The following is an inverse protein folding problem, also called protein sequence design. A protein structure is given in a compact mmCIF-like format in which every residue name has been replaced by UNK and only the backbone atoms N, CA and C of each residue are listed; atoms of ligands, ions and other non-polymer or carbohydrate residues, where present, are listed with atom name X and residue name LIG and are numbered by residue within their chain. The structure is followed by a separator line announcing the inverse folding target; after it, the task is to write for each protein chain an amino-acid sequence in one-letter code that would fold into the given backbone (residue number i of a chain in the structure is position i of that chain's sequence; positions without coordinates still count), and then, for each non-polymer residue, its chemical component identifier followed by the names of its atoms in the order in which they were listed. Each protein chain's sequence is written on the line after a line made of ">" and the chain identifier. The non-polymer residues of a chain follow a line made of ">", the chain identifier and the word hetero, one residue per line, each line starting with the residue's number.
data_IF_704044834033
#
_entry.id   IF_704044834033
#
_cell.length_a   1.000
_cell.length_b   1.000
_cell.length_c   1.000
_cell.angle_alpha   90.00
_cell.angle_beta   90.00
_cell.angle_gamma   90.00
#
_symmetry.space_group_name_H-M   'P 1'
#
loop_
_entity.id
_entity.type
_entity.pdbx_description
1 polymer ?
#
# COMPACT_ATOMS: atom_id res chain seq x y z
N UNK A 1 63.51 -75.62 -7.55
CA UNK A 1 63.05 -75.65 -5.76
C UNK A 1 61.88 -74.71 -5.96
N UNK A 2 60.59 -74.38 -5.68
CA UNK A 2 59.72 -73.72 -5.72
C UNK A 2 59.66 -72.14 -4.63
N UNK A 3 59.03 -71.64 -4.98
CA UNK A 3 58.26 -70.65 -3.53
C UNK A 3 59.21 -69.12 -3.11
N UNK A 4 58.26 -68.39 -2.66
CA UNK A 4 57.07 -67.61 -3.75
C UNK A 4 56.86 -66.38 -3.92
N UNK A 5 56.06 -65.77 -4.76
CA UNK A 5 55.64 -64.52 -4.64
C UNK A 5 54.72 -64.07 -3.43
N UNK A 6 54.82 -62.88 -2.97
CA UNK A 6 54.16 -62.19 -2.36
C UNK A 6 53.84 -60.89 -2.60
N UNK A 7 52.40 -60.48 -2.87
CA UNK A 7 51.61 -59.33 -3.52
C UNK A 7 52.46 -58.66 -2.01
N UNK A 8 52.43 -57.53 -2.56
CA UNK A 8 52.57 -56.09 -1.42
C UNK A 8 51.87 -54.80 -2.25
N UNK A 9 50.83 -54.77 -2.68
CA UNK A 9 49.73 -53.64 -2.98
C UNK A 9 47.96 -53.33 -3.28
N UNK A 10 47.59 -53.90 -2.28
CA UNK A 10 45.99 -53.72 -2.17
C UNK A 10 45.49 -53.14 -0.57
N UNK A 11 46.00 -53.56 0.19
CA UNK A 11 45.70 -52.68 1.69
C UNK A 11 45.89 -51.45 1.71
N UNK A 12 46.41 -50.73 1.33
CA UNK A 12 46.59 -49.45 1.34
C UNK A 12 45.67 -48.43 0.63
N UNK A 13 46.01 -48.71 -0.63
CA UNK A 13 45.10 -48.57 -1.96
C UNK A 13 43.74 -48.56 -1.55
N UNK A 14 43.04 -49.25 -1.06
CA UNK A 14 41.58 -49.96 -0.57
C UNK A 14 41.34 -49.26 0.62
N UNK A 15 42.55 -48.98 1.93
CA UNK A 15 42.28 -48.04 2.72
C UNK A 15 42.13 -46.28 2.33
N UNK A 16 42.68 -45.99 1.93
CA UNK A 16 42.50 -44.54 0.77
C UNK A 16 41.73 -44.47 0.03
N UNK A 17 40.64 -45.22 -0.87
CA UNK A 17 39.73 -45.15 -1.53
C UNK A 17 38.48 -45.30 -0.66
N UNK A 18 38.22 -46.16 0.84
CA UNK A 18 37.47 -46.02 1.37
C UNK A 18 37.47 -44.96 2.49
N UNK A 19 38.67 -44.52 2.60
CA UNK A 19 38.23 -42.90 3.73
C UNK A 19 38.13 -41.74 2.76
N UNK A 20 38.31 -41.71 1.35
CA UNK A 20 37.61 -40.65 0.16
C UNK A 20 36.30 -41.27 -0.24
N UNK A 21 35.99 -42.49 -0.13
CA UNK A 21 34.81 -42.69 -0.31
C UNK A 21 33.60 -41.83 0.85
N UNK A 22 34.11 -42.15 2.26
CA UNK A 22 33.21 -41.98 3.52
C UNK A 22 34.25 -40.16 3.26
N UNK A 23 34.98 -39.76 3.17
CA UNK A 23 34.65 -37.73 2.65
C UNK A 23 33.70 -38.04 2.09
N UNK A 24 33.04 -38.13 0.56
CA UNK A 24 32.10 -38.09 0.00
C UNK A 24 30.93 -38.28 0.26
N UNK A 25 31.16 -39.63 1.12
CA UNK A 25 29.60 -40.12 1.53
C UNK A 25 29.45 -38.85 2.96
N UNK A 26 30.51 -38.15 3.09
CA UNK A 26 29.80 -37.02 5.09
C UNK A 26 29.74 -35.85 4.28
N UNK A 27 29.99 -35.58 3.03
CA UNK A 27 29.59 -34.16 2.12
C UNK A 27 28.55 -34.17 1.65
N UNK A 28 27.83 -35.27 1.11
CA UNK A 28 26.23 -35.63 0.99
C UNK A 28 25.29 -35.57 2.44
N UNK A 29 25.53 -34.40 3.01
CA UNK A 29 24.99 -34.49 4.16
C UNK A 29 23.42 -33.46 3.16
N UNK A 30 21.98 -34.12 3.48
CA UNK A 30 20.96 -34.04 3.62
C UNK A 30 20.59 -32.99 2.73
N UNK A 31 20.61 -32.44 0.96
CA UNK A 31 20.60 -31.59 0.80
C UNK A 31 18.89 -31.44 1.43
N UNK A 32 18.48 -30.65 2.57
CA UNK A 32 17.40 -29.84 2.76
C UNK A 32 16.80 -29.13 1.62
N UNK A 33 15.68 -29.88 0.86
CA UNK A 33 14.77 -29.16 -0.67
C UNK A 33 14.95 -27.95 -0.03
N UNK A 34 15.74 -26.66 -0.68
CA UNK A 34 15.06 -25.78 -0.23
C UNK A 34 13.70 -25.61 -1.85
N UNK A 35 13.20 -26.06 -1.89
CA UNK A 35 11.84 -26.43 -2.62
C UNK A 35 10.42 -26.09 -2.10
N UNK A 36 10.46 -25.02 -1.84
CA UNK A 36 9.64 -23.89 -1.11
C UNK A 36 9.49 -22.98 -2.05
N UNK A 37 10.29 -21.76 -2.44
CA UNK A 37 10.18 -20.72 -2.29
C UNK A 37 10.03 -19.94 -3.78
N UNK A 38 10.20 -20.85 -4.89
CA UNK A 38 10.53 -20.40 -6.16
C UNK A 38 8.47 -20.72 -7.18
N UNK A 39 8.21 -20.09 -7.42
CA UNK A 39 7.18 -20.21 -8.01
C UNK A 39 7.11 -20.52 -9.12
N UNK A 40 6.44 -21.77 -9.49
CA UNK A 40 6.64 -22.47 -10.79
C UNK A 40 5.24 -22.36 -11.68
N UNK A 41 4.41 -21.06 -11.13
CA UNK A 41 3.50 -20.81 -12.07
C UNK A 41 3.59 -20.21 -13.78
N UNK A 42 2.55 -21.26 -15.09
CA UNK A 42 2.98 -21.08 -15.88
C UNK A 42 2.34 -19.88 -16.46
N UNK A 43 2.21 -18.57 -15.99
CA UNK A 43 1.97 -17.47 -16.74
C UNK A 43 1.40 -16.22 -15.34
N UNK A 44 1.29 -15.16 -15.73
CA UNK A 44 1.53 -14.06 -14.86
C UNK A 44 -0.40 -14.39 -14.16
N UNK A 45 -0.53 -13.46 -13.54
CA UNK A 45 -1.88 -13.20 -12.85
C UNK A 45 -2.11 -11.85 -12.43
N UNK A 46 -3.37 -11.60 -13.08
CA UNK A 46 -4.13 -9.64 -12.39
C UNK A 46 -5.08 -10.32 -11.53
N UNK A 47 -4.41 -9.14 -10.16
CA UNK A 47 -5.07 -9.23 -9.21
C UNK A 47 -5.87 -7.66 -8.82
N UNK A 48 -6.90 -7.30 -8.36
CA UNK A 48 -7.56 -6.24 -7.84
C UNK A 48 -6.83 -6.45 -6.04
N UNK A 49 -5.88 -5.33 -5.94
CA UNK A 49 -5.49 -4.71 -4.53
C UNK A 49 -6.79 -3.77 -4.11
N UNK A 50 -7.20 -4.05 -3.08
CA UNK A 50 -8.41 -3.06 -2.15
C UNK A 50 -7.61 -3.13 -1.10
N UNK A 51 -7.28 -1.35 -0.47
CA UNK A 51 -6.70 -1.12 0.26
C UNK A 51 -8.02 -0.43 1.13
N UNK A 52 -8.38 -0.68 2.62
CA UNK A 52 -9.58 -0.18 3.47
C UNK A 52 -8.82 0.25 4.95
N UNK A 53 -8.66 1.97 5.29
CA UNK A 53 -8.79 2.48 6.39
C UNK A 53 -10.09 2.06 7.17
N UNK A 54 -9.08 1.39 8.49
CA UNK A 54 -10.41 1.34 9.65
C UNK A 54 -10.11 2.31 10.63
N UNK A 55 -9.53 3.30 10.75
CA UNK A 55 -8.74 4.37 11.45
C UNK A 55 -10.23 5.02 12.41
N UNK A 56 -10.90 4.74 12.66
CA UNK A 56 -12.13 5.15 13.65
C UNK A 56 -11.69 5.93 14.77
N UNK A 57 -12.80 6.90 15.57
CA UNK A 57 -12.58 7.77 16.56
C UNK A 57 -13.54 6.26 17.64
N UNK A 58 -14.07 5.45 17.26
CA UNK A 58 -14.71 4.48 17.80
C UNK A 58 -13.44 3.04 18.63
N UNK A 59 -12.72 2.56 16.95
CA UNK A 59 -11.93 1.98 17.26
C UNK A 59 -10.24 2.20 17.81
N UNK A 60 -9.82 3.67 17.89
CA UNK A 60 -9.13 4.49 17.84
C UNK A 60 -9.73 5.56 18.52
N UNK A 61 -10.04 6.04 20.05
CA UNK A 61 -10.35 6.93 20.24
C UNK A 61 -9.44 8.05 20.60
N UNK A 62 -8.23 7.30 21.39
CA UNK A 62 -7.37 8.60 21.93
C UNK A 62 -6.63 9.17 21.07
N UNK A 63 -6.81 10.54 21.18
CA UNK A 63 -5.71 11.59 20.36
C UNK A 63 -6.44 11.52 18.49
N UNK A 64 -7.94 10.88 18.98
CA UNK A 64 -8.15 10.70 16.98
C UNK A 64 -7.71 12.51 16.32
N UNK A 65 -7.27 12.35 15.41
CA UNK A 65 -6.49 13.70 14.52
C UNK A 65 -7.84 14.75 13.78
N UNK A 66 -8.63 15.40 14.74
CA UNK A 66 -9.70 16.00 13.73
C UNK A 66 -9.37 17.05 12.71
N UNK A 67 -8.51 17.54 12.92
CA UNK A 67 -8.29 18.78 12.48
C UNK A 67 -6.61 19.14 11.94
N UNK A 68 -6.52 19.84 10.90
CA UNK A 68 -5.21 20.54 10.66
C UNK A 68 -3.79 19.28 11.20
N UNK A 69 -4.02 18.34 10.12
CA UNK A 69 -4.65 17.31 9.26
C UNK A 69 -5.64 16.73 10.26
N UNK A 70 -6.90 16.76 9.72
CA UNK A 70 -7.58 15.36 9.93
C UNK A 70 -7.26 14.10 9.85
N UNK A 71 -7.67 12.85 10.28
CA UNK A 71 -6.89 11.19 9.89
C UNK A 71 -7.10 11.35 8.68
N UNK A 72 -6.45 10.53 7.88
CA UNK A 72 -6.15 10.36 6.52
C UNK A 72 -5.20 9.37 6.06
N UNK A 73 -4.98 8.57 5.19
CA UNK A 73 -4.00 8.02 4.36
C UNK A 73 -3.12 8.56 3.48
N UNK A 74 -1.83 8.08 3.04
CA UNK A 74 -1.37 8.49 2.14
C UNK A 74 -1.53 8.03 0.77
N UNK A 75 -0.37 8.62 0.02
CA UNK A 75 -0.64 7.07 -1.39
C UNK A 75 -0.16 5.94 -0.62
N UNK A 76 -1.15 4.97 -1.25
CA UNK A 76 -0.23 3.14 -1.44
C UNK A 76 0.65 3.31 -2.55
N UNK A 77 1.85 2.98 -2.13
CA UNK A 77 2.94 2.68 -2.91
C UNK A 77 3.01 0.65 -2.95
N UNK A 78 3.24 0.47 -3.60
CA UNK A 78 3.09 -1.50 -3.96
C UNK A 78 4.30 -1.62 -4.71
N UNK A 79 4.96 -2.60 -4.97
CA UNK A 79 6.11 -3.12 -5.58
C UNK A 79 6.00 -4.41 -5.57
N UNK A 80 5.99 -5.45 -6.63
CA UNK A 80 6.56 -6.64 -7.07
C UNK A 80 7.28 -6.89 -7.16
N UNK A 81 7.92 -7.83 -6.48
CA UNK A 81 9.53 -7.90 -6.58
C UNK A 81 9.84 -9.61 -5.98
N UNK A 82 11.34 -10.64 -6.32
CA UNK A 82 11.69 -11.35 -5.56
C UNK A 82 12.08 -11.19 -4.68
N UNK A 83 12.72 -12.62 -3.69
CA UNK A 83 13.33 -12.24 -2.47
C UNK A 83 15.16 -11.30 -2.07
N UNK A 84 15.57 -11.08 -3.79
CA UNK A 84 16.51 -10.39 -3.34
C UNK A 84 16.05 -8.60 -3.28
N UNK A 85 14.83 -8.04 -2.97
CA UNK A 85 14.58 -6.72 -3.20
C UNK A 85 13.75 -6.81 -1.71
N UNK A 86 13.32 -5.60 -0.65
CA UNK A 86 12.47 -5.51 0.20
C UNK A 86 12.77 -4.21 0.06
N UNK A 87 11.11 -3.90 0.35
CA UNK A 87 10.56 -2.63 0.74
C UNK A 87 10.51 -1.88 1.40
N UNK A 88 10.47 -2.35 2.53
CA UNK A 88 11.33 -2.37 4.14
C UNK A 88 10.72 -3.76 4.79
N UNK A 89 11.70 -3.58 5.93
CA UNK A 89 11.84 -5.43 6.90
C UNK A 89 11.23 -4.85 8.16
N UNK A 90 10.86 -5.66 9.10
CA UNK A 90 10.78 -5.24 10.53
C UNK A 90 11.75 -5.72 10.99
N UNK A 91 12.20 -4.94 12.07
CA UNK A 91 13.52 -5.13 12.24
C UNK A 91 15.13 -4.88 11.62
N UNK A 92 14.52 -4.41 10.38
CA UNK A 92 15.56 -3.57 9.42
C UNK A 92 15.67 -2.09 9.89
N UNK A 93 16.70 -1.51 9.48
CA UNK A 93 16.64 -0.07 9.55
C UNK A 93 16.00 0.04 8.12
N UNK A 94 15.02 1.41 7.88
CA UNK A 94 14.53 2.17 6.99
C UNK A 94 15.69 2.86 5.90
N UNK A 95 15.44 2.35 4.62
CA UNK A 95 16.04 3.04 3.31
C UNK A 95 15.50 5.03 3.46
N UNK A 96 16.56 5.21 3.01
CA UNK A 96 15.77 6.87 2.97
C UNK A 96 15.15 6.66 1.77
N UNK A 97 14.31 6.16 1.00
CA UNK A 97 12.96 5.99 0.58
C UNK A 97 12.32 5.78 1.36
N UNK A 98 12.37 4.78 2.39
CA UNK A 98 10.83 4.41 3.32
C UNK A 98 10.88 5.76 4.11
N UNK A 99 12.02 6.39 4.71
CA UNK A 99 12.02 7.35 5.98
C UNK A 99 11.43 8.32 5.11
N UNK A 100 11.29 8.54 3.94
CA UNK A 100 10.88 10.30 3.15
C UNK A 100 9.24 9.94 2.83
N UNK A 101 9.05 8.48 2.91
CA UNK A 101 7.70 8.15 2.19
C UNK A 101 6.83 7.99 3.99
N UNK A 102 7.79 7.95 5.17
CA UNK A 102 7.34 7.40 6.72
C UNK A 102 6.66 8.83 7.15
N UNK A 103 8.00 9.91 6.49
CA UNK A 103 7.64 11.28 7.75
C UNK A 103 7.02 12.14 6.33
N UNK A 104 7.19 11.99 5.17
CA UNK A 104 6.34 13.12 4.44
C UNK A 104 5.39 12.86 3.16
N UNK A 105 5.18 11.52 3.11
CA UNK A 105 4.67 10.71 2.06
C UNK A 105 5.61 10.99 0.36
N UNK A 106 6.30 11.36 0.29
CA UNK A 106 6.90 11.67 -0.63
C UNK A 106 7.75 10.06 -1.36
N UNK A 107 7.46 9.80 -2.72
CA UNK A 107 7.80 8.58 -3.03
C UNK A 107 8.58 8.64 -3.90
N UNK A 108 9.75 9.53 -4.33
CA UNK A 108 10.91 9.90 -5.23
C UNK A 108 11.79 8.86 -5.19
N UNK A 109 11.97 8.65 -3.94
CA UNK A 109 13.67 8.08 -3.32
C UNK A 109 12.86 6.36 -3.72
N UNK A 110 12.06 5.97 -2.73
CA UNK A 110 11.32 4.99 -3.35
C UNK A 110 11.50 4.03 -4.48
N UNK A 111 11.15 5.32 -5.68
CA UNK A 111 11.01 4.54 -7.21
C UNK A 111 12.42 4.49 -7.71
N UNK A 112 13.07 5.48 -7.29
CA UNK A 112 14.11 5.44 -7.08
C UNK A 112 15.33 3.94 -7.05
N UNK A 113 15.37 3.43 -6.24
CA UNK A 113 15.78 2.61 -4.71
C UNK A 113 14.85 1.49 -5.94
N UNK A 114 13.81 1.12 -6.43
CA UNK A 114 12.65 0.56 -6.75
C UNK A 114 12.91 -0.26 -8.39
N UNK A 115 13.34 1.36 -8.90
CA UNK A 115 13.95 1.27 -10.31
C UNK A 115 15.68 0.77 -10.82
N UNK A 116 15.96 1.00 -9.84
CA UNK A 116 17.78 0.76 -9.61
C UNK A 116 17.82 -1.17 -9.64
N UNK A 117 17.25 -1.44 -8.64
CA UNK A 117 16.35 -2.80 -8.49
C UNK A 117 15.71 -3.30 -9.57
N UNK A 118 14.80 -2.72 -10.00
CA UNK A 118 14.59 -3.51 -11.83
C UNK A 118 15.30 -3.80 -12.46
N UNK A 119 16.83 -2.87 -12.67
CA UNK A 119 17.58 -3.73 -13.55
C UNK A 119 18.56 -4.61 -13.48
N UNK A 120 18.54 -4.83 -12.04
CA UNK A 120 18.95 -6.03 -11.55
C UNK A 120 17.68 -7.67 -11.61
N UNK A 121 16.94 -7.19 -12.16
CA UNK A 121 15.97 -8.13 -11.84
C UNK A 121 15.05 -8.58 -11.02
N UNK A 122 15.71 -7.60 -9.70
CA UNK A 122 14.59 -8.27 -8.21
C UNK A 122 12.88 -7.38 -8.45
N UNK A 123 12.86 -6.57 -8.75
CA UNK A 123 11.59 -5.64 -9.15
C UNK A 123 11.17 -6.25 -10.39
N UNK A 124 9.92 -6.25 -10.53
CA UNK A 124 8.69 -6.60 -11.37
C UNK A 124 8.42 -5.41 -11.78
N UNK A 125 7.45 -5.00 -10.88
CA UNK A 125 6.53 -3.81 -10.77
C UNK A 125 6.00 -2.94 -9.72
N UNK A 126 5.85 -1.47 -10.13
CA UNK A 126 5.66 -0.37 -9.56
C UNK A 126 4.42 -0.17 -9.05
N UNK A 127 3.37 -0.03 -8.30
CA UNK A 127 1.66 0.68 -8.37
C UNK A 127 1.84 1.47 -7.41
N UNK A 128 0.87 2.34 -7.78
CA UNK A 128 0.36 3.71 -6.61
C UNK A 128 -1.19 3.70 -6.96
N UNK A 129 -1.61 4.48 -5.66
CA UNK A 129 -2.98 4.70 -5.54
C UNK A 129 -2.94 6.26 -5.27
N UNK A 130 -4.27 6.58 -5.03
CA UNK A 130 -4.66 8.32 -4.45
C UNK A 130 -4.85 7.93 -3.21
N UNK A 131 -4.02 9.03 -2.44
CA UNK A 131 -4.12 9.06 -0.93
C UNK A 131 -5.80 9.20 -0.58
N UNK A 132 -6.26 8.70 0.75
CA UNK A 132 -7.26 8.78 0.97
C UNK A 132 -8.05 9.50 2.03
N UNK A 133 -8.88 10.76 1.89
CA UNK A 133 -8.82 11.88 2.48
C UNK A 133 -9.48 11.94 4.16
N UNK A 134 -9.80 10.43 4.54
CA UNK A 134 -10.48 10.38 5.55
C UNK A 134 -9.71 9.51 6.24
N UNK A 135 -9.57 9.05 7.68
CA UNK A 135 -9.63 7.88 8.33
C UNK A 135 -10.14 6.60 8.14
N UNK A 136 -11.49 6.59 7.58
CA UNK A 136 -12.44 5.36 7.05
C UNK A 136 -11.94 5.76 5.84
N UNK A 137 -11.88 4.47 4.76
CA UNK A 137 -12.15 4.70 3.28
C UNK A 137 -11.30 3.71 2.20
N UNK A 138 -11.56 3.50 0.96
CA UNK A 138 -10.68 2.47 0.32
C UNK A 138 -10.33 2.86 -0.37
N UNK A 139 -8.89 2.70 -1.20
CA UNK A 139 -8.66 2.72 -2.90
C UNK A 139 -8.26 1.50 -3.13
N UNK A 140 -8.27 1.53 -4.34
CA UNK A 140 -7.91 0.03 -5.31
C UNK A 140 -7.12 0.37 -6.30
N UNK A 141 -6.17 -0.93 -6.78
CA UNK A 141 -5.35 -0.95 -7.73
C UNK A 141 -5.33 -2.47 -8.36
N UNK A 142 -4.90 -2.46 -9.80
CA UNK A 142 -5.25 -3.57 -10.93
C UNK A 142 -3.28 -4.01 -10.78
N UNK A 143 -3.24 -5.20 -10.06
CA UNK A 143 -1.84 -5.69 -10.18
C UNK A 143 -1.00 -6.68 -10.93
N UNK A 144 -0.37 -6.43 -11.59
CA UNK A 144 0.10 -8.04 -12.76
C UNK A 144 1.17 -8.56 -12.21
N UNK A 145 0.76 -10.19 -11.58
CA UNK A 145 1.87 -10.24 -10.72
C UNK A 145 3.08 -11.26 -11.70
N UNK A 146 3.75 -11.51 -11.68
CA UNK A 146 4.71 -12.44 -12.67
C UNK A 146 5.12 -13.78 -11.42
N UNK A 147 5.45 -14.78 -12.62
CA UNK A 147 5.88 -16.03 -11.48
C UNK A 147 8.16 -15.51 -11.60
N UNK A 148 8.15 -14.86 -12.01
CA UNK A 148 9.30 -14.67 -11.68
C UNK A 148 9.60 -13.50 -10.47
N UNK A 149 8.86 -12.72 -10.25
CA UNK A 149 8.66 -11.90 -8.87
C UNK A 149 7.28 -11.85 -8.22
N UNK A 150 7.21 -12.70 -7.38
CA UNK A 150 5.88 -13.13 -7.07
C UNK A 150 5.40 -12.72 -6.00
N UNK A 151 6.49 -11.63 -5.12
CA UNK A 151 6.28 -11.39 -3.83
C UNK A 151 5.59 -9.92 -3.90
N UNK A 152 4.80 -9.50 -3.06
CA UNK A 152 4.21 -8.06 -2.91
C UNK A 152 4.51 -7.15 -1.77
N UNK A 153 4.92 -6.56 -1.68
CA UNK A 153 6.02 -5.38 -0.70
C UNK A 153 4.59 -4.30 -0.92
N UNK A 154 4.39 -3.37 0.20
CA UNK A 154 3.49 -2.31 0.22
C UNK A 154 3.33 -1.69 1.38
N UNK A 155 3.29 -0.10 1.24
CA UNK A 155 3.29 0.52 2.64
C UNK A 155 2.51 1.85 1.71
N UNK A 156 1.63 2.60 3.18
CA UNK A 156 1.12 3.84 3.01
C UNK A 156 1.28 4.32 4.79
N UNK A 157 1.71 5.50 4.58
CA UNK A 157 1.63 6.42 5.76
C UNK A 157 0.48 7.04 6.38
N UNK A 158 -0.01 6.77 7.73
CA UNK A 158 -0.59 7.14 8.75
C UNK A 158 -0.52 8.87 8.56
N UNK A 159 -1.51 9.88 8.47
CA UNK A 159 -1.38 11.10 8.75
C UNK A 159 -2.37 11.51 9.27
N UNK A 160 -2.19 12.66 10.31
CA UNK A 160 -0.39 12.75 10.44
C UNK A 160 0.19 11.83 11.75
N UNK A 161 0.93 12.10 11.65
CA UNK A 161 2.42 10.91 12.29
C UNK A 161 3.35 11.59 12.05
N UNK A 162 4.54 11.10 12.85
CA UNK A 162 5.94 11.06 13.11
C UNK A 162 6.32 10.35 11.95
N UNK A 163 6.26 9.30 12.12
CA UNK A 163 6.87 8.05 10.80
C UNK A 163 6.35 7.18 10.57
N UNK A 164 5.54 6.86 11.19
CA UNK A 164 4.40 5.76 10.96
C UNK A 164 3.40 5.24 10.09
N UNK A 165 3.15 4.05 9.60
CA UNK A 165 2.96 3.36 8.60
C UNK A 165 2.31 2.32 8.67
N UNK A 166 1.39 1.65 7.37
CA UNK A 166 0.90 0.56 7.48
C UNK A 166 1.18 -0.36 6.29
N UNK A 167 1.43 -1.42 6.19
CA UNK A 167 2.11 -2.08 4.98
C UNK A 167 1.54 -3.43 5.07
N UNK A 168 2.62 -4.57 4.48
CA UNK A 168 2.78 -6.23 4.23
C UNK A 168 4.57 -5.69 3.45
N UNK A 169 5.05 -6.62 4.26
CA UNK A 169 6.82 -6.94 3.26
C UNK A 169 6.70 -8.21 2.68
N UNK A 170 7.17 -8.51 1.43
CA UNK A 170 7.32 -9.73 1.08
C UNK A 170 6.25 -11.00 1.19
N UNK A 171 4.93 -10.49 0.56
CA UNK A 171 3.55 -11.39 0.37
C UNK A 171 3.89 -11.93 -0.45
N UNK A 172 3.75 -13.56 -0.62
CA UNK A 172 3.97 -14.59 -1.35
C UNK A 172 2.54 -14.84 -2.25
N UNK A 173 1.94 -14.26 -3.15
CA UNK A 173 0.63 -14.57 -4.00
C UNK A 173 0.70 -16.29 -4.51
N UNK A 174 1.85 -16.65 -5.16
CA UNK A 174 1.84 -17.68 -5.78
C UNK A 174 2.49 -18.65 -4.47
N UNK A 175 1.38 -19.79 -4.76
CA UNK A 175 1.69 -21.11 -3.99
C UNK A 175 2.26 -22.03 -4.96
N UNK A 176 3.27 -22.70 -5.15
CA UNK A 176 3.91 -23.75 -5.84
C UNK A 176 3.99 -23.27 -7.38
N UNK A 177 2.37 -24.16 -7.79
CA UNK A 177 2.17 -23.75 -9.41
C UNK A 177 0.88 -22.56 -9.83
N UNK A 178 0.35 -22.41 -8.59
CA UNK A 178 -0.57 -21.97 -8.70
C UNK A 178 -1.18 -20.43 -8.21
N UNK A 179 -1.29 -19.76 -8.44
CA UNK A 179 -1.69 -18.14 -7.77
C UNK A 179 -3.27 -18.09 -6.91
N UNK A 180 -2.87 -17.22 -5.45
CA UNK A 180 -4.30 -17.29 -4.68
C UNK A 180 -5.46 -17.23 -5.72
N UNK A 181 -6.35 -17.25 -5.64
CA UNK A 181 -7.55 -16.58 -5.70
C UNK A 181 -7.84 -15.56 -4.97
N UNK A 182 -7.73 -15.31 -3.66
CA UNK A 182 -8.11 -14.23 -2.28
C UNK A 182 -7.07 -14.38 -1.64
N UNK A 183 -6.61 -13.12 -1.04
CA UNK A 183 -5.57 -13.25 0.04
C UNK A 183 -6.47 -11.96 1.05
N UNK A 184 -6.51 -11.89 2.28
CA UNK A 184 -7.08 -10.62 2.97
C UNK A 184 -6.04 -10.34 3.80
N UNK A 185 -5.37 -9.92 4.65
CA UNK A 185 -4.62 -9.10 5.48
C UNK A 185 -5.20 -7.83 6.34
N UNK A 186 -5.08 -8.18 7.76
CA UNK A 186 -5.78 -6.95 8.85
C UNK A 186 -3.94 -6.28 8.70
N UNK A 187 -3.79 -5.33 8.65
CA UNK A 187 -2.41 -4.30 9.12
C UNK A 187 -2.39 -3.62 10.26
N UNK A 188 -1.04 -3.31 10.89
CA UNK A 188 -0.41 -3.00 11.83
C UNK A 188 0.01 -1.85 11.82
N UNK A 189 -0.03 -1.19 12.89
CA UNK A 189 0.80 0.38 12.57
C UNK A 189 2.40 0.09 12.81
N UNK A 190 3.14 0.19 11.93
CA UNK A 190 5.09 0.28 12.53
C UNK A 190 5.20 1.61 12.05
N UNK A 191 6.44 1.72 13.32
CA UNK A 191 7.25 2.74 13.36
C UNK A 191 8.48 2.91 12.90
N UNK A 192 8.69 3.86 11.66
CA UNK A 192 9.88 3.76 10.93
C UNK A 192 11.62 3.64 11.38
N UNK A 193 11.47 4.38 13.07
CA UNK A 193 12.81 4.89 13.40
C UNK A 193 13.45 5.82 13.24
N UNK A 194 12.87 6.40 12.50
CA UNK A 194 13.61 7.48 12.11
C UNK A 194 13.03 9.43 13.07
N UNK A 195 11.51 9.18 13.17
CA UNK A 195 11.11 10.30 13.69
C UNK A 195 10.61 9.79 14.93
N UNK A 196 11.42 10.54 16.65
CA UNK A 196 10.69 10.26 18.18
C UNK A 196 10.07 11.32 18.33
N UNK A 197 8.80 11.85 17.67
CA UNK A 197 7.72 11.72 18.11
C UNK A 197 6.57 10.86 18.84
N UNK A 198 6.09 11.41 19.89
CA UNK A 198 5.25 10.18 20.38
C UNK A 198 3.44 10.51 19.82
N UNK A 199 3.15 11.43 19.52
CA UNK A 199 1.87 11.15 19.16
C UNK A 199 1.70 12.31 17.81
N UNK A 200 0.60 11.35 17.17
CA UNK A 200 -0.01 11.83 15.37
C UNK A 200 0.39 13.14 15.47
N UNK A 201 0.37 14.20 16.27
CA UNK A 201 0.47 15.26 16.01
C UNK A 201 1.94 16.44 16.47
N UNK A 202 3.03 15.33 16.81
CA UNK A 202 4.32 15.77 17.75
C UNK A 202 4.93 16.38 16.55
N UNK A 203 5.61 17.60 17.12
CA UNK A 203 6.15 18.28 16.29
C UNK A 203 7.57 17.45 15.34
N UNK A 204 8.28 17.35 14.55
CA UNK A 204 9.13 16.90 13.86
C UNK A 204 10.37 16.48 15.24
N UNK A 205 10.83 15.47 15.38
CA UNK A 205 11.92 14.88 16.16
C UNK A 205 12.36 13.91 15.74
N UNK A 206 13.84 14.60 15.28
CA UNK A 206 14.83 13.06 14.11
C UNK A 206 15.21 12.23 15.52
N UNK A 207 15.29 10.64 14.96
CA UNK A 207 15.80 9.37 15.83
C UNK A 207 17.17 9.67 15.19
N UNK A 208 18.18 9.77 16.75
CA UNK A 208 19.36 9.69 16.57
C UNK A 208 20.44 8.56 17.67
N UNK A 209 20.68 8.06 17.38
CA UNK A 209 21.21 6.99 16.15
C UNK A 209 19.35 6.57 15.84
N UNK A 210 19.03 6.40 14.07
CA UNK A 210 18.40 5.90 13.69
C UNK A 210 17.88 4.43 14.07
N UNK A 211 16.91 4.31 14.51
CA UNK A 211 16.27 2.90 15.01
C UNK A 211 15.90 2.07 13.91
N UNK A 212 15.58 0.67 14.22
CA UNK A 212 15.03 -0.12 13.40
C UNK A 212 13.73 0.06 12.97
N UNK A 213 12.63 -0.54 12.15
CA UNK A 213 11.07 -0.25 12.24
C UNK A 213 10.51 -1.33 12.81
N UNK A 214 9.37 -0.86 14.12
CA UNK A 214 9.25 -1.92 14.59
C UNK A 214 7.46 -1.48 14.74
N UNK A 215 7.09 -2.86 14.89
CA UNK A 215 5.72 -2.86 15.09
C UNK A 215 5.30 -2.32 16.09
N UNK A 216 4.26 -0.78 16.21
CA UNK A 216 3.46 -0.40 17.29
C UNK A 216 2.52 -1.39 17.59
N UNK A 217 2.25 -1.78 18.94
CA UNK A 217 1.33 -2.47 19.37
C UNK A 217 0.87 -1.65 20.69
N UNK A 218 -0.40 -2.19 21.23
CA UNK A 218 -1.10 -1.84 22.21
C UNK A 218 -0.39 -0.77 23.66
N UNK A 219 0.70 -1.77 23.48
CA UNK A 219 1.55 -1.16 25.37
C UNK A 219 3.15 -0.87 24.78
N UNK A 220 3.51 -1.36 23.93
CA UNK A 220 5.10 -0.59 22.70
C UNK A 220 4.78 -0.04 21.74
N UNK A 221 5.00 1.36 22.16
CA UNK A 221 6.37 2.04 23.30
C UNK A 221 5.25 1.95 24.48
N UNK A 222 5.87 2.21 25.39
CA UNK A 222 5.63 1.77 26.65
C UNK A 222 5.43 3.24 27.34
N UNK A 223 4.91 4.37 27.15
CA UNK A 223 4.69 5.77 27.36
C UNK A 223 3.02 6.19 27.25
N UNK A 224 2.45 6.81 28.38
CA UNK A 224 0.84 7.38 28.29
C UNK A 224 0.98 8.00 27.78
N UNK A 225 1.79 8.57 26.75
CA UNK A 225 1.54 9.70 25.75
C UNK A 225 0.95 9.44 24.57
N UNK A 226 1.71 7.81 24.27
CA UNK A 226 1.67 7.39 22.57
C UNK A 226 0.56 7.45 22.30
N UNK A 227 0.50 7.66 20.85
CA UNK A 227 -1.19 8.03 20.54
C UNK A 227 -1.97 6.09 21.01
N UNK A 228 -0.67 5.24 20.71
CA UNK A 228 -1.40 3.80 20.35
C UNK A 228 -1.26 3.07 21.53
N UNK A 229 -1.28 3.87 22.76
CA UNK A 229 -0.94 2.91 23.95
C UNK A 229 -2.25 3.08 24.68
N UNK A 230 -2.57 1.45 24.31
CA UNK A 230 -4.03 1.07 25.32
C UNK A 230 -3.65 0.55 26.23
N UNK A 231 -3.50 0.01 27.25
CA UNK A 231 -2.78 -0.34 28.49
C UNK A 231 -3.96 -1.62 29.15
N UNK A 232 -5.23 -1.09 28.47
CA UNK A 232 -6.42 -2.05 28.92
C UNK A 232 -6.35 -3.69 27.43
N UNK A 233 -5.98 -2.93 26.72
CA UNK A 233 -6.19 -3.98 25.23
C UNK A 233 -5.03 -4.81 25.19
N UNK A 234 -5.43 -6.15 25.07
CA UNK A 234 -3.97 -7.29 24.96
C UNK A 234 -3.34 -6.93 23.38
N UNK A 235 -4.28 -6.60 22.34
CA UNK A 235 -3.54 -6.51 21.27
C UNK A 235 -4.49 -4.94 20.42
N UNK A 236 -3.83 -4.43 19.63
CA UNK A 236 -4.53 -3.37 18.66
C UNK A 236 -5.46 -3.99 17.77
N UNK A 237 -7.15 -3.66 17.37
CA UNK A 237 -7.53 -3.51 16.63
C UNK A 237 -7.13 -3.73 14.89
N UNK A 238 -6.98 -4.14 14.05
CA UNK A 238 -6.66 -4.04 12.90
C UNK A 238 -7.10 -2.14 12.38
N UNK A 239 -6.04 -1.40 12.40
CA UNK A 239 -6.33 0.24 11.56
C UNK A 239 -6.80 -0.26 10.34
N UNK A 240 -5.84 -1.14 9.43
CA UNK A 240 -6.40 -1.07 8.00
C UNK A 240 -6.20 -2.53 7.94
N UNK A 241 -6.69 -3.12 6.79
CA UNK A 241 -6.71 -3.85 6.13
C UNK A 241 -6.45 -4.17 4.41
N UNK A 242 -6.18 -5.21 3.75
CA UNK A 242 -6.31 -5.61 2.13
C UNK A 242 -6.83 -6.46 1.95
N UNK A 243 -7.08 -6.49 0.58
CA UNK A 243 -8.38 -7.69 -0.37
C UNK A 243 -7.23 -7.45 -1.09
N UNK A 244 -6.80 -8.95 -1.86
CA UNK A 244 -6.25 -9.14 -3.10
C UNK A 244 -7.09 -10.25 -3.75
N UNK A 245 -7.70 -9.84 -5.08
CA UNK A 245 -8.52 -10.45 -5.78
C UNK A 245 -8.19 -11.11 -7.03
N UNK A 246 -8.21 -12.21 -6.84
CA UNK A 246 -7.49 -12.80 -9.08
C UNK A 246 -8.33 -12.22 -10.00
N UNK A 247 -8.01 -11.83 -10.88
CA UNK A 247 -9.36 -11.53 -11.46
C UNK A 247 -8.91 -12.74 -13.07
N UNK A 248 -10.00 -13.39 -13.33
CA UNK A 248 -10.39 -14.30 -14.45
C UNK A 248 -9.92 -13.32 -15.42
N UNK A 249 -8.86 -14.35 -16.15
CA UNK A 249 -8.83 -13.44 -18.20
C UNK A 249 -10.28 -13.95 -18.74
N UNK A 250 -10.93 -13.71 -18.76
CA UNK A 250 -11.94 -13.87 -20.13
C UNK A 250 -11.09 -14.73 -21.01
N UNK A 251 -10.79 -15.63 -22.16
CA UNK A 251 -10.10 -16.07 -23.21
C UNK A 251 -10.51 -14.88 -24.32
N UNK A 252 -10.57 -13.81 -24.24
CA UNK A 252 -10.94 -13.01 -25.52
C UNK A 252 -11.19 -11.14 -25.40
N UNK A 253 -10.07 -10.42 -25.33
CA UNK A 253 -9.79 -9.33 -25.77
C UNK A 253 -8.29 -9.36 -25.96
N UNK A 254 -7.92 -9.15 -27.09
CA UNK A 254 -6.77 -7.87 -27.09
C UNK A 254 -7.97 -6.83 -27.60
N UNK A 255 -7.56 -5.81 -26.80
CA UNK A 255 -7.96 -4.49 -27.16
C UNK A 255 -6.61 -3.61 -26.32
N UNK A 256 -5.98 -2.99 -27.19
CA UNK A 256 -5.30 -2.07 -26.95
C UNK A 256 -6.31 -1.05 -26.35
N UNK A 257 -6.12 -0.81 -25.11
CA UNK A 257 -7.44 0.25 -24.97
C UNK A 257 -6.95 1.56 -25.22
N UNK A 258 -6.94 2.43 -26.15
CA UNK A 258 -6.78 3.84 -26.43
C UNK A 258 -8.51 4.25 -26.56
N UNK A 259 -8.40 5.48 -25.71
CA UNK A 259 -9.71 6.12 -25.76
C UNK A 259 -10.45 5.46 -26.81
N UNK A 260 -11.66 5.01 -26.45
CA UNK A 260 -12.68 5.48 -27.12
C UNK A 260 -14.39 4.20 -26.43
N UNK A 261 -15.23 5.34 -26.02
CA UNK A 261 -16.16 5.11 -25.57
C UNK A 261 -16.83 4.23 -26.44
N UNK A 262 -17.67 2.98 -25.92
CA UNK A 262 -18.32 2.23 -26.59
C UNK A 262 -19.72 2.50 -26.13
N UNK A 263 -20.53 2.85 -27.51
CA UNK A 263 -22.02 2.38 -27.64
C UNK A 263 -22.71 0.88 -27.21
N UNK A 264 -24.00 1.09 -26.44
CA UNK A 264 -24.61 -0.69 -26.84
C UNK A 264 -26.12 0.31 -26.48
N UNK A 265 -26.31 0.25 -27.22
CA UNK A 265 -28.18 -0.35 -27.96
C UNK A 265 -28.67 -1.09 -27.13
N UNK A 266 -29.71 -0.85 -25.82
CA UNK A 266 -31.01 -2.00 -26.07
C UNK A 266 -31.97 -1.17 -25.77
N UNK A 267 -32.56 -1.47 -26.81
CA UNK A 267 -34.65 -1.43 -27.42
C UNK A 267 -35.62 -1.32 -26.52
N UNK A 268 -36.34 -0.49 -26.35
CA UNK A 268 -36.39 0.30 -25.05
C UNK A 268 -38.37 -0.57 -24.73
N UNK A 269 -38.20 -1.00 -23.50
CA UNK A 269 -39.46 -0.72 -22.87
C UNK A 269 -39.76 -0.08 -22.40
N UNK A 270 -41.34 0.95 -22.78
CA UNK A 270 -41.71 2.10 -22.53
C UNK A 270 -41.89 2.20 -20.89
N UNK A 271 -40.87 2.78 -20.43
CA UNK A 271 -41.37 4.38 -19.17
C UNK A 271 -41.77 5.69 -19.87
N UNK A 272 -42.42 6.42 -19.59
CA UNK A 272 -42.75 7.64 -19.66
C UNK A 272 -41.66 8.20 -19.15
N UNK A 273 -41.14 8.69 -20.19
CA UNK A 273 -39.94 10.25 -19.90
C UNK A 273 -40.94 10.92 -19.47
N UNK A 274 -40.57 11.87 -18.27
CA UNK A 274 -40.57 12.84 -17.69
C UNK A 274 -39.49 13.32 -17.73
N UNK A 275 -39.68 14.99 -17.75
CA UNK A 275 -38.18 15.60 -18.10
C UNK A 275 -37.80 15.77 -16.45
N UNK A 276 -36.41 15.00 -16.03
CA UNK A 276 -36.20 15.52 -15.27
C UNK A 276 -35.04 16.71 -14.58
N UNK A 277 -36.33 17.75 -15.15
CA UNK A 277 -35.65 18.98 -14.55
C UNK A 277 -35.08 19.26 -13.20
N UNK A 278 -34.03 19.62 -13.01
CA UNK A 278 -33.06 19.22 -11.88
C UNK A 278 -33.73 20.51 -10.77
N UNK A 279 -34.26 20.21 -9.42
CA UNK A 279 -34.87 21.16 -8.86
C UNK A 279 -33.89 21.82 -8.12
N UNK A 280 -33.60 23.55 -8.24
CA UNK A 280 -32.44 23.94 -7.51
C UNK A 280 -33.14 24.93 -6.75
N UNK A 281 -32.46 24.58 -5.06
CA UNK A 281 -32.70 25.68 -4.20
C UNK A 281 -33.01 27.00 -4.51
N UNK A 282 -33.13 27.79 -3.74
CA UNK A 282 -33.22 29.39 -3.99
C UNK A 282 -31.72 29.59 -3.35
N UNK A 283 -30.80 30.70 -3.72
CA UNK A 283 -29.70 31.25 -3.75
C UNK A 283 -29.86 31.48 -1.86
N UNK A 284 -28.34 31.20 -1.11
CA UNK A 284 -28.29 31.78 -0.15
C UNK A 284 -28.01 33.41 -0.27
N UNK A 285 -28.72 34.01 1.04
CA UNK A 285 -28.65 35.37 1.22
C UNK A 285 -26.87 35.58 0.61
N UNK A 286 -26.36 36.91 0.44
CA UNK A 286 -24.87 37.47 -0.06
C UNK A 286 -24.60 37.57 1.37
N UNK A 287 -23.03 36.92 1.28
CA UNK A 287 -21.84 36.55 2.49
C UNK A 287 -21.35 38.14 2.77
N UNK A 288 -20.75 38.34 3.71
CA UNK A 288 -20.36 39.72 3.94
C UNK A 288 -19.00 39.70 3.02
N UNK A 289 -18.62 41.27 2.71
CA UNK A 289 -17.51 41.25 1.66
C UNK A 289 -16.33 41.07 2.22
N UNK A 290 -15.31 40.20 1.21
CA UNK A 290 -14.25 39.71 1.99
C UNK A 290 -12.94 40.93 1.24
N UNK A 291 -13.63 41.59 1.24
CA UNK A 291 -12.26 43.10 1.24
C UNK A 291 -12.27 43.85 -0.44
N UNK A 292 -11.41 44.84 -0.72
CA UNK A 292 -11.53 45.72 -1.86
C UNK A 292 -10.32 44.83 -2.77
N UNK A 293 -10.73 44.74 -4.32
CA UNK A 293 -10.21 44.29 -5.01
C UNK A 293 -8.36 44.58 -5.42
N UNK A 294 -7.55 44.13 -5.63
CA UNK A 294 -5.81 45.01 -6.19
C UNK A 294 -6.28 45.45 -7.27
N UNK A 295 -7.37 46.02 -7.90
CA UNK A 295 -7.61 47.32 -8.87
C UNK A 295 -8.52 47.94 -9.13
N UNK A 296 -8.92 49.09 -8.20
CA UNK A 296 -10.27 49.58 -8.07
C UNK A 296 -11.37 49.30 -7.12
N UNK A 297 -12.12 50.73 -7.13
CA UNK A 297 -13.12 50.28 -5.75
C UNK A 297 -14.22 49.22 -6.40
N UNK A 298 -13.34 47.83 -6.12
CA UNK A 298 -14.89 46.65 -6.83
C UNK A 298 -14.70 46.18 -5.36
N UNK A 299 -16.05 45.58 -4.92
CA UNK A 299 -16.39 44.82 -3.45
C UNK A 299 -16.68 43.08 -4.10
N UNK A 300 -16.48 41.86 -3.73
CA UNK A 300 -16.49 40.98 -4.08
C UNK A 300 -17.57 40.30 -2.93
N UNK A 301 -18.26 40.16 -3.38
CA UNK A 301 -19.30 38.99 -2.19
C UNK A 301 -19.72 37.40 -3.30
N UNK A 302 -19.64 36.49 -2.54
CA UNK A 302 -20.60 34.82 -2.87
C UNK A 302 -21.85 34.72 -2.23
N UNK A 303 -22.54 34.04 -3.32
CA UNK A 303 -23.63 33.54 -2.50
C UNK A 303 -23.67 31.63 -3.24
N UNK A 304 -24.06 30.79 -2.29
CA UNK A 304 -24.24 29.38 -2.68
C UNK A 304 -25.76 28.84 -2.83
N UNK A 305 -25.80 28.01 -3.59
CA UNK A 305 -26.84 26.72 -4.29
C UNK A 305 -26.76 25.68 -4.31
N UNK A 306 -27.41 24.65 -3.81
CA UNK A 306 -27.60 23.12 -3.85
C UNK A 306 -28.54 22.93 -4.96
N UNK A 307 -27.99 21.64 -6.12
CA UNK A 307 -29.43 21.16 -6.50
C UNK A 307 -28.69 19.42 -5.96
N UNK A 308 -30.19 18.80 -6.41
CA UNK A 308 -30.34 17.07 -6.33
C UNK A 308 -30.36 17.24 -7.57
N UNK A 309 -29.15 15.91 -7.91
CA UNK A 309 -29.22 15.22 -9.05
C UNK A 309 -29.45 13.47 -9.10
N UNK A 310 -30.89 13.41 -9.20
CA UNK A 310 -30.99 11.86 -9.11
C UNK A 310 -30.70 11.31 -10.02
N UNK A 311 -29.78 10.63 -9.79
CA UNK A 311 -29.05 9.22 -10.57
C UNK A 311 -29.48 7.90 -9.94
N UNK A 312 -29.83 7.06 -10.47
CA UNK A 312 -30.22 5.75 -9.51
C UNK A 312 -30.66 5.54 -7.89
N UNK A 313 -31.46 6.20 -7.83
CA UNK A 313 -32.28 6.35 -6.53
C UNK A 313 -31.14 6.32 -5.07
N UNK A 314 -30.36 7.32 -5.56
CA UNK A 314 -29.34 8.66 -4.30
C UNK A 314 -29.27 9.84 -4.54
N UNK A 315 -29.51 10.70 -3.83
CA UNK A 315 -29.26 12.39 -3.94
C UNK A 315 -27.48 12.32 -3.65
N UNK A 316 -27.25 12.88 -4.49
CA UNK A 316 -25.82 13.34 -4.51
C UNK A 316 -25.85 15.00 -4.33
N UNK A 317 -25.58 15.50 -2.86
CA UNK A 317 -25.33 16.98 -2.99
C UNK A 317 -24.02 17.26 -3.94
N UNK A 318 -24.50 18.45 -4.79
CA UNK A 318 -22.92 19.46 -5.38
C UNK A 318 -23.58 20.74 -4.90
N UNK A 319 -22.45 21.45 -4.88
CA UNK A 319 -22.14 22.79 -4.42
C UNK A 319 -22.06 23.41 -5.99
N UNK A 320 -22.85 24.71 -5.83
CA UNK A 320 -22.51 25.70 -7.02
C UNK A 320 -22.43 27.40 -6.29
N UNK A 321 -21.29 27.86 -6.62
CA UNK A 321 -20.35 29.17 -5.83
C UNK A 321 -20.67 30.11 -7.04
N UNK A 322 -21.53 31.47 -7.05
CA UNK A 322 -21.56 32.24 -7.63
C UNK A 322 -20.96 33.82 -7.30
N UNK A 323 -20.26 34.07 -7.94
CA UNK A 323 -19.24 35.73 -7.63
C UNK A 323 -19.89 36.97 -8.06
N UNK A 324 -20.34 37.70 -7.61
CA UNK A 324 -20.18 39.04 -8.08
C UNK A 324 -19.65 39.93 -7.97
N UNK A 325 -19.41 40.76 -9.23
CA UNK A 325 -18.54 42.11 -8.58
C UNK A 325 -19.75 43.52 -8.62
N UNK A 326 -19.56 43.99 -7.27
CA UNK A 326 -20.33 45.34 -7.27
C UNK A 326 -19.22 46.47 -7.59
N UNK A 327 -19.93 47.35 -8.72
CA UNK A 327 -19.43 48.89 -8.30
C UNK A 327 -19.57 49.73 -7.20
N UNK A 328 -18.95 50.06 -6.07
CA UNK A 328 -18.99 50.99 -5.11
C UNK A 328 -19.53 52.11 -5.78
N UNK A 329 -20.83 52.59 -6.07
CA UNK A 329 -21.43 54.08 -5.91
C UNK A 329 -20.57 54.73 -4.62
N UNK A 330 -19.49 55.66 -4.79
CA UNK A 330 -18.81 56.89 -3.75
C UNK A 330 -20.74 57.69 -3.03
#
# INVERSE_FOLDING_TARGET
>A
MMSPQRHLSCGWLWRLLVVLLKLSLSFAGQLRSLNGTECTAKGPASYILVFTGHWSPQAFPKQYPLFRPPAQWSKLIAVSHNRHFHLWEEGAPASTGVQNFAEFGVTVEIMKEAKEARKRRAVGAMYRTAGIPNGIGHSSTELLMLPRTPLLSMMVKVIPSPDWFVGVDSLNLCDGNQWKEEATYDLQPYDAGTDSGFTFSSPNFPTSPPENITRITSQMPNHPVNSFYYPRLKDLPPIASIKLTRQRRLPNRQTIMSNHILPNSIIPQRFSATPLDCEVSNWSSWGLCLGPCSKGVYITAHATSYYHRQTLGTLVPSWRSKMNVYHAAV
#
